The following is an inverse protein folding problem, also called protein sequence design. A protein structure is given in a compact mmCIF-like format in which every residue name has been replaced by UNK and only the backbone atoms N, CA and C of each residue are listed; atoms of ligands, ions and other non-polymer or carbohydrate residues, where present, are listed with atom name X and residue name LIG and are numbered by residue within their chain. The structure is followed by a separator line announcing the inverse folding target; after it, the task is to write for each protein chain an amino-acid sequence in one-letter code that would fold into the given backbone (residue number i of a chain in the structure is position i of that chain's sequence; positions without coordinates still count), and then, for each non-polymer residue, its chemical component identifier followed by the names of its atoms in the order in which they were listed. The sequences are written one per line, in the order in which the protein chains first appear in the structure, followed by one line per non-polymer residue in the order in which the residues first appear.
data_IF_444458579876
#
_entry.id   IF_444458579876
#
_cell.length_a   1.000
_cell.length_b   1.000
_cell.length_c   1.000
_cell.angle_alpha   90.00
_cell.angle_beta   90.00
_cell.angle_gamma   90.00
#
_symmetry.space_group_name_H-M   'P 1'
#
loop_
_entity.id
_entity.type
_entity.pdbx_description
1 polymer ?
#
# COMPACT_ATOMS: atom_id res chain seq x y z
N UNK A 1 99.53 -41.21 -16.55
CA UNK A 1 98.83 -41.88 -15.74
C UNK A 1 98.07 -40.31 -15.75
N UNK A 2 96.56 -40.24 -16.51
CA UNK A 2 95.52 -39.26 -16.99
C UNK A 2 93.97 -39.66 -15.92
N UNK A 3 93.76 -38.73 -15.37
CA UNK A 3 92.63 -39.07 -14.79
C UNK A 3 91.70 -37.52 -15.84
N UNK A 4 90.77 -37.69 -16.25
CA UNK A 4 89.59 -37.30 -17.07
C UNK A 4 88.52 -36.81 -16.30
N UNK A 5 88.32 -35.76 -16.57
CA UNK A 5 86.98 -35.06 -15.74
C UNK A 5 85.73 -35.52 -15.99
N UNK A 6 84.85 -36.19 -15.17
CA UNK A 6 83.18 -36.86 -15.40
C UNK A 6 82.82 -35.48 -15.52
N UNK A 7 82.00 -35.54 -16.63
CA UNK A 7 80.98 -34.59 -17.09
C UNK A 7 79.86 -34.82 -16.43
N UNK A 8 79.01 -34.14 -15.70
CA UNK A 8 78.12 -34.19 -15.28
C UNK A 8 76.76 -33.40 -16.15
N UNK A 9 75.97 -34.54 -17.21
CA UNK A 9 74.48 -33.97 -17.70
C UNK A 9 74.05 -33.20 -16.88
N UNK A 10 73.48 -31.78 -16.34
CA UNK A 10 72.28 -31.55 -15.84
C UNK A 10 71.54 -31.64 -17.03
N UNK A 11 70.18 -32.64 -16.33
CA UNK A 11 68.63 -32.82 -16.69
C UNK A 11 67.70 -31.61 -17.06
N UNK A 12 67.25 -30.96 -18.16
CA UNK A 12 66.73 -29.21 -17.91
C UNK A 12 64.98 -29.29 -17.85
N UNK A 13 64.77 -31.10 -17.23
CA UNK A 13 62.97 -30.74 -17.25
C UNK A 13 62.97 -30.76 -15.74
N UNK A 14 64.28 -30.26 -14.84
CA UNK A 14 63.47 -30.27 -13.38
C UNK A 14 62.42 -28.49 -13.26
N UNK A 15 63.27 -27.41 -13.57
CA UNK A 15 62.91 -26.39 -13.93
C UNK A 15 61.66 -26.07 -13.99
N UNK A 16 61.74 -26.40 -15.28
CA UNK A 16 60.00 -26.10 -16.37
C UNK A 16 58.82 -27.08 -15.17
N UNK A 17 58.98 -28.01 -14.89
CA UNK A 17 57.79 -28.78 -13.77
C UNK A 17 57.99 -27.77 -12.66
N UNK A 18 58.62 -27.32 -12.63
CA UNK A 18 58.69 -26.57 -10.72
C UNK A 18 57.79 -25.25 -11.28
N UNK A 19 58.33 -24.31 -12.17
CA UNK A 19 57.52 -23.38 -12.57
C UNK A 19 55.87 -23.56 -13.41
N UNK A 20 55.85 -24.73 -14.01
CA UNK A 20 54.32 -25.02 -14.08
C UNK A 20 53.45 -25.61 -12.89
N UNK A 21 54.17 -25.77 -11.74
CA UNK A 21 52.93 -26.26 -10.64
C UNK A 21 53.27 -25.38 -9.66
N UNK A 22 53.67 -23.99 -9.97
CA UNK A 22 54.12 -22.73 -9.34
C UNK A 22 52.85 -22.21 -9.59
N UNK A 23 52.57 -22.13 -11.47
CA UNK A 23 51.50 -21.39 -11.83
C UNK A 23 49.97 -21.98 -11.73
N UNK A 24 49.84 -23.47 -11.66
CA UNK A 24 48.96 -23.99 -11.36
C UNK A 24 48.49 -23.49 -9.84
N UNK A 25 49.39 -23.72 -8.89
CA UNK A 25 49.12 -23.18 -7.90
C UNK A 25 48.43 -21.56 -7.17
N UNK A 26 48.59 -21.30 -8.13
CA UNK A 26 47.99 -19.34 -8.28
C UNK A 26 47.00 -19.27 -8.73
N UNK A 27 46.44 -20.60 -9.19
CA UNK A 27 45.36 -20.08 -10.08
C UNK A 27 44.40 -21.24 -9.14
N UNK A 28 44.76 -21.65 -8.36
CA UNK A 28 43.97 -22.76 -7.21
C UNK A 28 43.44 -21.62 -6.50
N UNK A 29 43.53 -20.90 -5.60
CA UNK A 29 43.24 -19.85 -4.60
C UNK A 29 41.76 -20.14 -4.71
N UNK A 30 41.33 -20.36 -3.72
CA UNK A 30 39.76 -21.15 -3.18
C UNK A 30 39.75 -19.69 -3.75
N UNK A 31 38.10 -19.55 -4.50
CA UNK A 31 37.08 -18.10 -3.79
C UNK A 31 36.40 -18.43 -2.70
N UNK A 32 37.05 -18.77 -2.07
CA UNK A 32 36.63 -18.36 -0.28
C UNK A 32 37.37 -16.80 -0.08
N UNK A 33 37.12 -16.03 -1.25
CA UNK A 33 36.64 -14.40 -1.07
C UNK A 33 35.62 -14.62 -0.87
N UNK A 34 35.31 -14.69 0.60
CA UNK A 34 34.18 -14.40 1.52
C UNK A 34 32.73 -14.33 0.75
N UNK A 35 31.85 -14.98 0.67
CA UNK A 35 30.38 -14.99 0.84
C UNK A 35 30.57 -14.25 2.73
N UNK A 36 31.06 -13.25 2.96
CA UNK A 36 30.91 -12.76 4.51
C UNK A 36 29.25 -12.64 4.80
N UNK A 37 29.48 -13.30 5.78
CA UNK A 37 27.81 -13.51 6.45
C UNK A 37 27.54 -11.76 6.06
N UNK A 38 26.85 -11.29 5.14
CA UNK A 38 25.83 -9.77 5.22
C UNK A 38 25.76 -9.85 6.69
N UNK A 39 26.01 -9.24 8.10
CA UNK A 39 25.53 -8.55 9.16
C UNK A 39 23.99 -8.96 9.21
N UNK A 40 22.78 -9.44 9.25
CA UNK A 40 21.80 -9.61 9.59
C UNK A 40 21.31 -7.73 10.13
N UNK A 41 21.04 -6.82 9.35
CA UNK A 41 20.53 -5.65 9.73
C UNK A 41 19.30 -6.05 11.08
N UNK A 42 19.13 -5.70 11.96
CA UNK A 42 18.20 -5.67 12.67
C UNK A 42 17.19 -4.34 12.99
N UNK A 43 15.92 -4.69 13.38
CA UNK A 43 14.78 -3.35 13.35
C UNK A 43 14.13 -3.77 14.05
N UNK A 44 13.50 -2.89 14.71
CA UNK A 44 12.22 -2.92 15.91
C UNK A 44 11.11 -2.21 14.80
N UNK A 45 10.26 -2.89 14.57
CA UNK A 45 8.95 -2.59 13.57
C UNK A 45 8.03 -2.14 14.94
N UNK A 46 7.50 -1.00 15.22
CA UNK A 46 6.35 -0.86 15.52
C UNK A 46 4.63 -0.58 14.70
N UNK A 47 4.15 -1.38 15.02
CA UNK A 47 2.94 -2.22 14.19
C UNK A 47 1.37 -1.07 15.00
N UNK A 48 0.79 -0.04 13.88
CA UNK A 48 -0.67 0.22 14.17
C UNK A 48 -1.64 -0.89 14.54
N UNK A 49 -2.17 -0.85 15.43
CA UNK A 49 -3.20 -1.82 16.21
C UNK A 49 -4.73 -1.99 15.27
N UNK A 50 -4.68 -0.56 14.35
CA UNK A 50 -6.04 -0.61 13.80
C UNK A 50 -6.01 0.18 12.65
N UNK A 51 -4.93 -0.22 11.72
CA UNK A 51 -5.19 0.92 10.36
C UNK A 51 -4.92 -0.36 9.22
N UNK A 52 -6.16 -1.24 9.17
CA UNK A 52 -6.29 -1.97 8.51
C UNK A 52 -6.95 -1.82 6.99
N UNK A 53 -6.86 -2.07 5.86
CA UNK A 53 -5.93 -3.58 5.76
C UNK A 53 -4.54 -2.72 5.28
N UNK A 54 -3.74 -1.92 5.82
CA UNK A 54 -2.77 -1.63 5.20
C UNK A 54 -1.58 -2.20 6.47
N UNK A 55 -1.68 -2.16 8.42
CA UNK A 55 -1.00 -2.72 9.06
C UNK A 55 -2.33 -2.81 10.54
N UNK A 56 -2.60 -4.11 11.21
CA UNK A 56 -3.89 -4.37 11.99
C UNK A 56 -3.37 -5.35 13.07
N UNK A 57 -3.92 -5.85 14.04
CA UNK A 57 -3.98 -6.39 15.26
C UNK A 57 -4.96 -7.20 14.22
N UNK A 58 -4.66 -8.48 14.71
CA UNK A 58 -5.52 -9.84 14.57
C UNK A 58 -6.57 -9.78 15.90
N UNK A 59 -7.58 -11.12 15.72
CA UNK A 59 -7.76 -11.39 16.56
C UNK A 59 -7.00 -12.07 18.02
N UNK A 60 -5.94 -12.51 17.74
CA UNK A 60 -4.85 -13.98 18.28
C UNK A 60 -3.73 -13.03 18.39
N UNK A 61 -3.98 -11.49 18.31
CA UNK A 61 -2.90 -10.67 18.88
C UNK A 61 -1.89 -10.73 17.51
N UNK A 62 -1.71 -11.32 16.21
CA UNK A 62 -0.78 -11.15 15.26
C UNK A 62 -1.04 -10.37 14.31
N UNK A 63 0.16 -9.33 13.98
CA UNK A 63 0.15 -8.23 13.27
C UNK A 63 -0.14 -8.58 11.71
N UNK A 64 -1.23 -7.81 10.69
CA UNK A 64 -1.57 -8.61 9.52
C UNK A 64 -1.65 -6.98 8.67
N UNK A 65 -1.45 -7.31 7.24
CA UNK A 65 -2.09 -6.17 6.54
C UNK A 65 -1.20 -6.05 5.27
N UNK A 66 -1.27 -5.29 4.14
CA UNK A 66 -0.63 -5.12 2.82
C UNK A 66 0.80 -4.48 3.37
N UNK A 67 0.88 -3.65 4.75
CA UNK A 67 2.10 -3.07 4.88
C UNK A 67 3.07 -3.66 6.16
N UNK A 68 2.83 -5.57 6.23
CA UNK A 68 3.25 -6.14 6.32
C UNK A 68 4.11 -7.23 5.46
N UNK A 69 2.78 -7.43 4.58
CA UNK A 69 3.50 -7.95 3.61
C UNK A 69 4.14 -7.94 2.86
N UNK A 70 4.17 -6.09 2.81
CA UNK A 70 5.56 -5.71 1.56
C UNK A 70 6.36 -5.56 2.61
N UNK A 71 6.60 -4.99 4.02
CA UNK A 71 7.80 -5.44 4.75
C UNK A 71 8.30 -6.93 4.74
N UNK A 72 7.87 -8.04 4.72
CA UNK A 72 8.14 -9.08 4.76
C UNK A 72 9.14 -9.23 3.26
N UNK A 73 8.47 -8.82 2.09
CA UNK A 73 8.74 -8.80 0.87
C UNK A 73 10.26 -8.17 0.59
N UNK A 74 10.68 -7.58 1.29
CA UNK A 74 11.71 -6.02 1.82
C UNK A 74 12.62 -6.88 2.72
N UNK A 75 12.63 -7.78 3.46
CA UNK A 75 13.17 -7.88 4.44
C UNK A 75 13.63 -9.30 3.62
N UNK A 76 13.24 -10.14 2.95
CA UNK A 76 13.27 -11.30 2.42
C UNK A 76 14.49 -10.52 1.09
N UNK A 77 14.61 -9.82 0.31
CA UNK A 77 15.07 -9.28 -0.74
C UNK A 77 16.41 -8.49 -0.17
N UNK A 78 16.97 -8.04 1.23
CA UNK A 78 17.40 -7.16 1.76
C UNK A 78 18.26 -7.49 3.33
N UNK A 79 18.04 -9.11 3.19
CA UNK A 79 19.06 -9.34 4.29
C UNK A 79 18.60 -8.54 5.62
N UNK A 80 17.43 -7.59 5.74
CA UNK A 80 16.96 -7.23 7.08
C UNK A 80 16.41 -8.20 7.68
N UNK A 81 16.33 -8.15 9.30
CA UNK A 81 15.48 -8.76 9.88
C UNK A 81 14.65 -7.72 11.19
N UNK A 82 13.23 -8.01 11.01
CA UNK A 82 12.07 -7.64 11.55
C UNK A 82 12.02 -8.08 12.99
N UNK A 83 11.82 -7.51 14.32
CA UNK A 83 11.87 -7.68 15.57
C UNK A 83 10.35 -6.87 15.59
N UNK A 84 9.03 -7.18 15.05
CA UNK A 84 7.28 -6.64 15.32
C UNK A 84 7.19 -6.78 16.88
N UNK A 85 7.02 -5.66 17.15
CA UNK A 85 6.29 -5.32 18.70
C UNK A 85 5.10 -5.31 18.65
N UNK A 86 4.89 -5.47 20.23
CA UNK A 86 3.54 -5.18 20.70
C UNK A 86 2.75 -4.30 19.44
N UNK A 87 1.38 -4.33 19.11
CA UNK A 87 0.80 -3.47 18.05
C UNK A 87 0.41 -1.89 19.23
N UNK A 88 0.58 -0.58 18.57
CA UNK A 88 -0.21 0.26 19.66
C UNK A 88 -0.78 1.16 18.65
N UNK A 89 -1.43 2.18 19.37
CA UNK A 89 -2.93 3.59 18.56
C UNK A 89 -0.95 4.00 18.04
N UNK A 90 -0.94 5.10 17.01
CA UNK A 90 -0.08 5.50 15.84
C UNK A 90 0.55 6.81 16.77
N UNK A 91 -0.14 7.60 17.33
CA UNK A 91 0.44 8.32 19.07
C UNK A 91 1.47 8.12 19.12
N UNK A 92 1.31 6.51 19.85
CA UNK A 92 2.31 6.07 20.86
C UNK A 92 3.00 5.34 20.31
N UNK A 93 3.03 4.98 19.17
CA UNK A 93 4.38 4.41 18.10
C UNK A 93 5.28 6.00 17.38
N UNK A 94 4.77 6.93 17.08
CA UNK A 94 5.34 8.22 17.22
C UNK A 94 6.08 8.44 18.04
N UNK A 95 5.78 8.51 19.36
CA UNK A 95 6.14 9.02 20.55
C UNK A 95 7.66 7.90 20.93
N UNK A 96 7.22 6.63 20.56
CA UNK A 96 8.15 5.50 20.45
C UNK A 96 9.77 5.42 19.60
N UNK A 97 9.19 6.54 18.38
CA UNK A 97 10.41 6.92 17.82
C UNK A 97 11.25 7.88 18.29
N UNK A 98 10.71 8.80 18.62
CA UNK A 98 11.26 9.68 19.49
C UNK A 98 12.25 9.69 20.70
N UNK A 99 11.34 8.47 21.23
CA UNK A 99 12.36 7.91 22.64
C UNK A 99 13.29 6.39 21.92
N UNK A 100 13.77 6.57 20.69
CA UNK A 100 14.39 5.03 20.44
C UNK A 100 14.18 4.21 20.62
N UNK A 101 12.60 3.90 21.00
CA UNK A 101 12.40 2.36 21.53
C UNK A 101 12.03 1.90 20.18
N UNK A 102 11.86 2.47 18.96
CA UNK A 102 11.09 2.00 17.78
C UNK A 102 12.16 2.66 16.29
N UNK A 103 12.35 1.56 15.57
CA UNK A 103 13.04 2.03 14.71
C UNK A 103 12.50 1.90 13.13
N UNK A 104 11.27 1.49 12.68
CA UNK A 104 10.50 1.36 12.10
C UNK A 104 9.03 1.28 11.90
N UNK A 105 8.39 2.13 11.35
CA UNK A 105 6.93 2.21 11.46
C UNK A 105 6.87 2.14 9.87
N UNK A 106 4.98 1.40 9.47
CA UNK A 106 4.73 1.10 8.42
C UNK A 106 3.73 2.13 7.96
N UNK A 107 2.75 2.09 6.97
CA UNK A 107 1.59 3.08 6.75
C UNK A 107 1.44 4.68 6.77
N UNK A 108 3.30 5.13 6.60
CA UNK A 108 2.62 6.41 7.04
C UNK A 108 2.90 7.49 5.76
N UNK A 109 2.67 8.49 5.98
CA UNK A 109 2.51 9.56 4.63
C UNK A 109 3.67 10.39 5.61
N UNK A 110 4.64 10.93 4.51
CA UNK A 110 5.62 11.90 4.77
C UNK A 110 4.78 13.17 5.72
N UNK A 111 5.32 14.11 6.46
CA UNK A 111 4.63 15.48 6.87
C UNK A 111 6.15 16.16 7.21
N UNK A 112 6.04 17.57 7.28
CA UNK A 112 6.70 18.43 8.14
C UNK A 112 7.15 18.14 9.64
N UNK A 113 6.12 17.74 10.65
CA UNK A 113 6.43 17.50 11.79
C UNK A 113 7.19 16.24 11.85
N UNK A 114 6.45 15.05 10.81
CA UNK A 114 7.22 13.69 11.48
C UNK A 114 8.97 13.89 10.38
N UNK A 115 9.08 14.76 9.28
CA UNK A 115 10.31 14.79 8.73
C UNK A 115 10.89 15.14 9.43
N UNK A 116 10.90 15.67 11.12
CA UNK A 116 11.85 16.15 11.78
C UNK A 116 12.72 15.01 12.80
N UNK A 117 12.04 13.78 13.15
CA UNK A 117 12.78 12.86 13.27
C UNK A 117 12.74 11.33 12.66
N UNK A 118 11.86 11.21 11.12
CA UNK A 118 12.09 10.23 10.69
C UNK A 118 12.36 10.70 8.99
N UNK A 119 12.73 9.08 8.78
CA UNK A 119 13.41 9.71 7.10
C UNK A 119 11.76 8.56 6.48
N UNK A 120 11.97 8.60 5.56
CA UNK A 120 10.92 7.56 4.45
C UNK A 120 11.47 7.14 3.70
N UNK A 121 10.68 6.18 3.35
CA UNK A 121 11.02 5.08 1.94
C UNK A 121 10.60 5.90 0.69
N UNK A 122 10.29 4.95 -0.78
CA UNK A 122 9.58 6.03 -1.55
C UNK A 122 7.89 5.20 -1.40
N UNK A 123 7.10 5.48 -1.62
CA UNK A 123 5.65 4.76 -0.85
C UNK A 123 5.45 3.91 -2.30
N UNK A 124 4.90 2.81 -1.54
CA UNK A 124 4.66 1.36 -1.95
C UNK A 124 3.32 1.40 -2.64
N UNK A 125 2.75 1.67 -1.59
CA UNK A 125 0.82 1.86 -2.24
C UNK A 125 0.61 3.51 -1.48
N UNK A 126 -0.80 3.91 -2.65
CA UNK A 126 -1.64 5.37 -2.34
C UNK A 126 -2.95 4.89 -3.00
N UNK A 127 -3.74 5.58 -1.82
CA UNK A 127 -5.25 5.45 -1.93
C UNK A 127 -5.64 6.89 -1.85
N UNK A 128 -7.45 7.53 -2.22
CA UNK A 128 -7.34 8.35 -1.82
C UNK A 128 -8.04 8.58 -0.57
N UNK A 129 -8.44 9.87 -0.02
CA UNK A 129 -9.30 10.51 1.22
C UNK A 129 -10.61 10.29 0.36
N UNK A 130 -11.60 9.90 1.60
CA UNK A 130 -12.81 9.71 0.93
C UNK A 130 -13.38 10.77 1.80
N UNK A 131 -14.32 11.35 2.02
CA UNK A 131 -15.73 12.00 2.48
C UNK A 131 -16.67 10.96 2.26
N UNK A 132 -16.79 10.76 3.74
CA UNK A 132 -17.95 9.54 3.75
C UNK A 132 -19.06 10.36 4.73
N UNK A 133 -20.39 9.72 4.20
CA UNK A 133 -21.87 10.10 4.96
C UNK A 133 -22.81 8.81 5.06
N UNK A 134 -23.73 8.75 6.21
CA UNK A 134 -24.65 8.00 6.44
C UNK A 134 -25.66 8.17 5.03
N UNK A 135 -25.96 6.78 4.34
CA UNK A 135 -26.49 6.61 3.57
C UNK A 135 -27.81 7.22 3.09
N UNK A 136 -28.50 7.18 4.60
CA UNK A 136 -29.68 8.50 5.13
C UNK A 136 -29.67 9.76 4.84
N UNK A 137 -28.62 10.29 4.80
CA UNK A 137 -28.21 11.47 4.78
C UNK A 137 -28.30 12.24 3.57
N UNK A 138 -29.35 13.41 3.35
CA UNK A 138 -30.16 13.98 2.32
C UNK A 138 -28.95 14.89 1.81
N UNK A 139 -27.31 14.76 2.08
CA UNK A 139 -26.04 15.58 1.87
C UNK A 139 -25.66 14.14 0.37
N UNK A 140 -25.72 13.39 0.56
CA UNK A 140 -25.25 12.68 -0.41
C UNK A 140 -25.64 12.80 -1.62
N UNK A 141 -26.58 13.35 -1.95
CA UNK A 141 -27.40 13.96 -3.12
C UNK A 141 -27.15 15.12 -3.58
N UNK A 142 -26.24 15.64 -2.65
CA UNK A 142 -25.37 17.27 -3.66
C UNK A 142 -24.47 17.09 -4.32
N UNK A 143 -24.20 18.20 -5.19
CA UNK A 143 -23.03 17.67 -5.89
C UNK A 143 -21.86 18.10 -4.83
N UNK A 144 -20.65 17.08 -5.33
CA UNK A 144 -19.42 17.13 -4.34
C UNK A 144 -18.84 18.80 -4.33
N UNK A 145 -19.09 19.69 -5.39
CA UNK A 145 -18.67 20.94 -4.96
C UNK A 145 -19.24 21.87 -3.77
N UNK A 146 -20.70 21.64 -3.63
CA UNK A 146 -21.41 21.90 -2.83
C UNK A 146 -21.52 21.36 -1.05
N UNK A 147 -20.52 19.71 -0.91
CA UNK A 147 -20.70 19.01 0.50
C UNK A 147 -19.96 20.16 1.17
N UNK A 148 -18.94 20.20 0.88
CA UNK A 148 -18.29 21.10 1.88
C UNK A 148 -18.61 22.76 2.29
N UNK A 149 -19.56 23.16 1.70
CA UNK A 149 -20.57 24.25 1.99
C UNK A 149 -21.08 23.71 2.72
N UNK A 150 -21.94 22.56 3.12
CA UNK A 150 -22.53 22.37 3.47
C UNK A 150 -22.98 21.27 4.94
N UNK A 151 -21.21 21.38 5.25
CA UNK A 151 -20.89 20.80 6.26
C UNK A 151 -19.64 21.68 7.06
N UNK A 152 -20.08 23.12 7.07
CA UNK A 152 -19.98 23.98 7.45
C UNK A 152 -20.35 24.40 8.87
N UNK A 153 -19.32 24.43 9.97
CA UNK A 153 -20.36 24.35 11.43
C UNK A 153 -21.10 23.32 12.10
N UNK A 154 -20.65 21.65 10.91
CA UNK A 154 -21.18 20.38 11.59
C UNK A 154 -20.06 20.23 12.20
N UNK A 155 -19.47 19.06 12.84
CA UNK A 155 -18.52 17.90 13.71
C UNK A 155 -18.39 17.05 12.25
N UNK A 156 -17.16 16.98 12.03
CA UNK A 156 -16.88 15.49 11.28
C UNK A 156 -15.69 15.60 11.52
N UNK A 157 -15.47 14.06 11.26
CA UNK A 157 -14.49 12.88 12.38
C UNK A 157 -13.68 12.20 11.05
N UNK A 158 -12.50 12.96 12.11
CA UNK A 158 -11.15 12.19 11.01
C UNK A 158 -10.18 11.35 12.53
N UNK A 159 -9.07 10.67 11.47
CA UNK A 159 -7.99 9.76 12.62
C UNK A 159 -7.20 11.29 12.95
N UNK A 160 -7.10 11.04 14.63
CA UNK A 160 -6.50 11.96 15.20
C UNK A 160 -4.64 11.71 14.98
N UNK A 161 -3.94 12.76 14.72
CA UNK A 161 -2.29 12.79 14.30
C UNK A 161 -2.34 11.87 13.00
N UNK A 162 -3.46 11.64 11.77
CA UNK A 162 -3.44 11.17 10.56
C UNK A 162 -2.61 12.36 9.83
N UNK A 163 -2.12 12.38 9.02
CA UNK A 163 -1.53 13.07 7.85
C UNK A 163 -2.70 13.92 7.32
N UNK A 164 -3.93 13.18 6.70
CA UNK A 164 -5.28 13.41 6.27
C UNK A 164 -5.97 15.36 7.25
N UNK A 165 -5.48 14.89 8.80
CA UNK A 165 -5.81 16.11 9.53
C UNK A 165 -5.58 16.86 9.80
N UNK A 166 -4.45 17.29 9.48
CA UNK A 166 -3.84 18.48 9.04
C UNK A 166 -4.33 19.02 7.83
N UNK A 167 -4.08 18.01 6.54
CA UNK A 167 -4.73 18.92 6.01
C UNK A 167 -6.37 19.41 5.57
N UNK A 168 -7.30 18.84 6.09
CA UNK A 168 -8.13 18.43 6.03
C UNK A 168 -9.00 20.25 7.47
N UNK A 169 -8.24 20.35 8.32
CA UNK A 169 -8.45 21.81 8.92
C UNK A 169 -7.96 22.78 7.96
N UNK A 170 -6.87 22.46 7.27
CA UNK A 170 -6.06 23.66 6.73
C UNK A 170 -6.96 23.82 5.41
N UNK A 171 -7.81 22.91 5.11
CA UNK A 171 -8.56 22.92 3.53
C UNK A 171 -9.97 24.12 4.29
N UNK A 172 -10.50 23.53 4.90
CA UNK A 172 -11.72 23.61 5.80
C UNK A 172 -11.72 23.80 7.02
N UNK A 173 -11.71 25.05 7.54
CA UNK A 173 -11.33 25.65 8.52
C UNK A 173 -12.85 26.14 9.32
N UNK A 174 -13.77 26.18 8.66
CA UNK A 174 -14.89 26.20 9.16
C UNK A 174 -16.03 24.82 9.42
N UNK A 175 -15.35 23.76 9.21
CA UNK A 175 -15.56 22.36 9.87
C UNK A 175 -15.39 22.53 11.12
N UNK A 176 -16.41 21.74 12.27
CA UNK A 176 -15.83 21.38 13.18
C UNK A 176 -15.14 20.21 12.94
N UNK A 177 -13.92 20.17 13.07
CA UNK A 177 -12.92 18.73 12.80
C UNK A 177 -12.80 18.34 14.58
N UNK A 178 -12.79 16.96 14.43
CA UNK A 178 -12.99 16.01 15.76
C UNK A 178 -11.93 14.93 15.19
N UNK A 179 -10.83 14.74 15.89
CA UNK A 179 -9.86 13.73 15.50
C UNK A 179 -10.17 12.93 16.74
N UNK A 180 -10.42 11.62 16.56
CA UNK A 180 -10.85 10.54 16.88
C UNK A 180 -9.77 9.08 16.97
N UNK A 181 -9.72 8.71 17.55
CA UNK A 181 -8.28 7.76 17.98
C UNK A 181 -7.64 6.62 16.69
N UNK A 182 -8.87 6.14 15.94
CA UNK A 182 -8.31 5.20 14.65
C UNK A 182 -9.98 5.77 13.51
N UNK A 183 -9.55 5.37 12.51
CA UNK A 183 -10.75 5.07 11.74
C UNK A 183 -11.80 4.20 12.13
N UNK A 184 -11.39 2.72 12.99
CA UNK A 184 -12.77 2.33 13.45
C UNK A 184 -13.95 3.14 14.15
N UNK A 185 -13.29 3.94 15.26
CA UNK A 185 -13.70 5.06 16.16
C UNK A 185 -14.48 5.76 15.21
N UNK A 186 -13.56 6.64 14.11
CA UNK A 186 -14.52 7.61 12.90
C UNK A 186 -15.39 6.62 12.65
N UNK A 187 -15.80 5.81 11.94
CA UNK A 187 -17.02 5.20 10.98
C UNK A 187 -17.80 4.80 11.87
N UNK A 188 -17.57 4.25 13.12
CA UNK A 188 -18.68 3.66 14.20
C UNK A 188 -19.46 4.92 14.34
N UNK A 189 -18.39 6.04 15.05
CA UNK A 189 -19.52 7.21 15.45
C UNK A 189 -20.05 7.98 14.39
N UNK A 190 -19.74 7.77 13.17
CA UNK A 190 -20.75 8.23 12.23
C UNK A 190 -21.68 7.20 11.93
N UNK A 191 -21.31 6.15 12.06
CA UNK A 191 -22.55 5.67 11.81
C UNK A 191 -23.70 5.32 13.02
N UNK A 192 -23.54 6.05 14.03
CA UNK A 192 -24.32 6.05 15.68
C UNK A 192 -24.68 7.43 15.29
N UNK A 193 -24.30 8.59 14.63
CA UNK A 193 -24.72 9.46 14.33
C UNK A 193 -24.12 10.68 14.78
N UNK A 194 -23.24 10.40 15.89
CA UNK A 194 -22.45 11.46 16.72
C UNK A 194 -22.17 12.51 15.81
N UNK A 195 -21.31 11.87 14.60
CA UNK A 195 -20.95 13.34 13.63
C UNK A 195 -21.46 13.40 12.39
N UNK A 196 -21.52 14.56 11.75
CA UNK A 196 -22.12 14.60 10.26
C UNK A 196 -21.62 14.11 9.03
N UNK A 197 -20.30 13.62 9.34
CA UNK A 197 -19.46 13.24 8.30
C UNK A 197 -17.64 12.67 8.79
N UNK A 198 -17.57 11.87 7.95
CA UNK A 198 -16.10 11.56 8.37
C UNK A 198 -15.22 11.21 7.33
N UNK A 199 -13.63 11.48 7.37
CA UNK A 199 -13.01 11.85 6.43
C UNK A 199 -11.87 10.67 6.71
N UNK A 200 -11.63 9.43 5.77
CA UNK A 200 -10.91 7.96 5.68
C UNK A 200 -10.76 7.97 4.56
N UNK A 201 -9.70 6.74 4.93
CA UNK A 201 -9.14 6.55 3.23
C UNK A 201 -10.06 5.27 2.60
N UNK A 202 -9.99 5.63 1.19
CA UNK A 202 -10.98 4.45 0.89
C UNK A 202 -10.75 2.96 1.41
N UNK A 203 -10.00 2.62 1.12
CA UNK A 203 -9.53 1.20 1.13
C UNK A 203 -9.72 0.71 2.26
N UNK A 204 -9.25 1.97 3.48
CA UNK A 204 -10.07 1.70 5.35
C UNK A 204 -11.58 1.13 5.37
N UNK A 205 -12.30 2.46 4.75
CA UNK A 205 -13.81 2.31 4.60
C UNK A 205 -14.11 0.81 4.66
N UNK A 206 -13.79 0.23 3.35
CA UNK A 206 -14.37 -0.87 2.84
C UNK A 206 -14.07 -1.85 3.64
N UNK A 207 -12.40 -2.12 4.09
CA UNK A 207 -12.16 -2.63 4.92
C UNK A 207 -12.65 -2.78 6.12
N UNK A 208 -13.03 -1.66 6.97
CA UNK A 208 -13.77 -1.62 8.75
C UNK A 208 -15.13 -2.28 8.05
N UNK A 209 -15.61 -1.51 7.11
CA UNK A 209 -17.13 -1.47 6.97
C UNK A 209 -17.18 -3.06 6.86
N UNK A 210 -16.40 -4.04 5.90
CA UNK A 210 -16.26 -5.37 5.94
C UNK A 210 -16.31 -6.41 7.69
N UNK A 211 -15.15 -5.63 8.18
CA UNK A 211 -14.80 -6.21 9.21
C UNK A 211 -15.18 -6.41 10.68
N UNK A 212 -16.30 -4.63 10.30
CA UNK A 212 -16.72 -4.54 12.27
C UNK A 212 -18.62 -4.67 11.51
N UNK A 213 -18.56 -5.58 10.16
CA UNK A 213 -19.88 -5.36 9.96
C UNK A 213 -20.96 -3.94 10.03
N UNK A 214 -19.95 -2.73 9.41
CA UNK A 214 -20.58 -1.48 9.47
C UNK A 214 -21.88 -1.48 8.15
N UNK A 215 -22.75 -0.96 8.43
CA UNK A 215 -23.61 -0.73 7.11
C UNK A 215 -24.38 0.61 7.16
N UNK A 216 -24.90 1.17 5.51
CA UNK A 216 -25.13 2.31 5.55
C UNK A 216 -24.09 3.11 5.56
N UNK A 217 -23.09 3.31 5.20
CA UNK A 217 -21.87 4.21 5.22
C UNK A 217 -21.70 4.38 3.41
N UNK A 218 -21.65 5.60 2.79
CA UNK A 218 -20.84 5.74 1.43
C UNK A 218 -19.95 6.71 1.66
N UNK A 219 -19.05 6.71 0.84
CA UNK A 219 -18.11 7.14 0.04
C UNK A 219 -18.93 8.08 -0.93
N UNK A 220 -19.00 9.10 -0.63
CA UNK A 220 -19.47 10.75 -1.44
C UNK A 220 -18.30 11.68 -2.30
N UNK A 221 -17.52 11.39 -2.11
CA UNK A 221 -16.19 12.30 -2.65
C UNK A 221 -15.56 12.10 -2.29
N UNK A 222 -14.04 12.44 -3.27
CA UNK A 222 -12.62 12.16 -3.28
C UNK A 222 -12.34 13.65 -2.24
N UNK A 223 -11.23 13.56 -1.36
CA UNK A 223 -10.99 14.74 -0.45
C UNK A 223 -9.93 16.07 -1.13
N UNK A 224 -9.11 15.22 -2.22
CA UNK A 224 -7.76 16.21 -2.64
C UNK A 224 -6.89 15.39 -2.05
N UNK A 225 -7.26 14.43 -1.30
CA UNK A 225 -5.63 14.01 -0.46
C UNK A 225 -5.48 13.22 -0.79
N UNK A 226 -4.11 12.76 -0.91
CA UNK A 226 -3.48 10.84 -1.44
C UNK A 226 -2.75 10.87 -0.42
N UNK A 227 -2.65 9.37 0.16
CA UNK A 227 -2.11 8.80 1.07
C UNK A 227 -1.11 7.95 0.57
N UNK A 228 -0.36 8.55 0.23
CA UNK A 228 0.96 7.80 -0.51
C UNK A 228 1.55 7.24 0.86
N UNK A 229 1.47 5.88 1.20
CA UNK A 229 1.90 5.52 2.12
C UNK A 229 3.71 4.58 1.80
N UNK A 230 4.30 4.83 2.95
CA UNK A 230 5.89 4.65 3.02
C UNK A 230 5.91 4.03 4.46
N UNK A 231 7.56 3.41 4.29
CA UNK A 231 7.68 2.93 5.59
C UNK A 231 8.76 4.09 5.81
N UNK A 232 8.50 4.85 7.39
CA UNK A 232 9.05 5.84 8.33
C UNK A 232 10.07 4.93 9.11
N UNK A 233 11.30 5.74 8.76
CA UNK A 233 12.71 4.98 9.75
C UNK A 233 13.28 6.05 10.23
N UNK A 234 13.22 6.01 11.95
CA UNK A 234 13.87 6.65 12.78
C UNK A 234 15.36 7.54 12.10
N UNK A 235 15.26 8.53 12.17
CA UNK A 235 16.08 9.64 11.39
C UNK A 235 17.72 9.28 11.81
N UNK A 236 17.48 8.51 13.45
CA UNK A 236 18.76 7.88 13.24
C UNK A 236 19.43 6.74 12.82
N UNK A 237 19.06 5.63 11.81
CA UNK A 237 19.22 5.06 11.23
C UNK A 237 18.83 4.82 9.53
N UNK A 238 19.66 5.67 9.42
CA UNK A 238 19.92 5.99 7.85
C UNK A 238 20.48 4.64 7.14
N UNK A 239 21.10 3.67 8.04
CA UNK A 239 21.49 3.00 7.05
C UNK A 239 20.23 1.60 7.28
N UNK A 240 19.24 1.86 8.27
CA UNK A 240 18.00 1.04 7.71
C UNK A 240 17.26 1.12 6.26
N UNK A 241 16.88 2.75 6.59
CA UNK A 241 16.75 3.01 5.19
C UNK A 241 16.84 2.53 4.14
N UNK A 242 18.48 2.77 3.79
CA UNK A 242 19.00 2.07 3.15
C UNK A 242 18.87 0.74 2.26
N UNK A 243 19.02 0.17 3.33
CA UNK A 243 18.41 -1.16 3.58
C UNK A 243 16.96 -1.83 2.70
N UNK A 244 16.11 -1.02 3.64
CA UNK A 244 14.53 -1.02 3.17
C UNK A 244 14.44 -0.24 1.58
N UNK A 245 15.46 0.73 0.99
CA UNK A 245 15.32 1.30 -0.66
C UNK A 245 15.92 -0.08 -1.40
N UNK A 246 16.97 -0.60 -1.02
CA UNK A 246 17.42 -1.16 -1.67
C UNK A 246 16.51 -2.91 -1.93
N UNK A 247 16.01 -3.05 -0.55
CA UNK A 247 15.11 -4.54 -1.27
C UNK A 247 13.78 -3.58 -1.59
N UNK A 248 12.98 -3.09 -1.46
CA UNK A 248 11.99 -2.08 -2.39
C UNK A 248 12.59 -2.29 -3.62
N UNK A 249 13.67 -2.14 -3.81
CA UNK A 249 14.36 -1.74 -5.48
C UNK A 249 14.28 -3.60 -6.17
N UNK A 250 14.76 -4.44 -5.25
CA UNK A 250 15.23 -5.60 -5.85
C UNK A 250 13.80 -6.60 -5.91
N UNK A 251 12.79 -6.17 -5.13
CA UNK A 251 11.33 -6.77 -5.08
C UNK A 251 11.10 -6.74 -6.37
N UNK A 252 10.50 -8.06 -7.33
CA UNK A 252 9.77 -8.16 -8.84
C UNK A 252 8.90 -7.51 -8.55
N UNK A 253 8.56 -6.71 -9.66
CA UNK A 253 7.02 -6.78 -10.09
C UNK A 253 5.90 -7.14 -9.94
N UNK A 254 5.96 -8.55 -9.88
CA UNK A 254 5.02 -9.80 -10.14
C UNK A 254 4.86 -9.86 -8.74
N UNK A 255 5.86 -9.86 -7.59
CA UNK A 255 5.39 -10.12 -6.42
C UNK A 255 5.03 -9.11 -5.52
N UNK A 256 5.40 -7.90 -6.02
CA UNK A 256 4.95 -6.37 -5.71
C UNK A 256 3.16 -6.49 -5.64
N UNK A 257 2.98 -6.33 -6.92
CA UNK A 257 1.56 -6.52 -7.67
C UNK A 257 0.66 -7.44 -6.93
N UNK A 258 1.38 -8.70 -7.15
CA UNK A 258 0.32 -9.96 -6.06
C UNK A 258 -0.12 -9.47 -4.55
N UNK A 259 1.40 -8.53 -3.74
CA UNK A 259 0.68 -8.19 -2.37
C UNK A 259 -0.24 -6.86 -2.30
N UNK A 260 -0.41 -6.25 -3.61
CA UNK A 260 -1.02 -4.96 -3.94
C UNK A 260 -2.69 -5.43 -3.97
N UNK A 261 -2.87 -6.43 -4.90
CA UNK A 261 -3.78 -7.22 -5.24
C UNK A 261 -4.57 -8.09 -3.95
N UNK A 262 -3.76 -8.63 -3.70
CA UNK A 262 -4.54 -9.66 -2.52
C UNK A 262 -5.42 -8.48 -1.15
N UNK A 263 -4.54 -7.53 -1.18
CA UNK A 263 -5.55 -6.86 -0.16
C UNK A 263 -6.39 -5.54 -0.80
N UNK A 264 -6.38 -4.77 -1.89
CA UNK A 264 -6.77 -4.37 -2.47
C UNK A 264 -8.02 -4.60 -3.52
N UNK A 265 -7.67 -5.58 -3.95
CA UNK A 265 -8.93 -6.36 -4.98
C UNK A 265 -10.09 -6.82 -4.03
N UNK A 266 -10.01 -7.49 -3.26
CA UNK A 266 -11.30 -7.38 -2.02
C UNK A 266 -12.05 -6.43 -2.09
N UNK A 267 -11.04 -5.56 -1.91
CA UNK A 267 -11.89 -4.02 -1.60
C UNK A 267 -12.77 -2.95 -2.16
N UNK A 268 -12.17 -3.73 -3.90
CA UNK A 268 -13.06 -2.78 -4.70
C UNK A 268 -14.20 -2.97 -4.30
N UNK A 269 -14.73 -1.54 -4.19
CA UNK A 269 -16.33 -1.85 -3.93
C UNK A 269 -16.65 -1.92 -5.47
N UNK A 270 -17.90 -3.13 -5.49
CA UNK A 270 -18.52 -3.89 -6.68
C UNK A 270 -18.82 -2.36 -7.20
N UNK A 271 -18.48 -2.10 -8.29
CA UNK A 271 -19.34 -0.71 -8.94
C UNK A 271 -20.64 -1.53 -9.65
N UNK A 272 -21.25 -2.07 -8.55
CA UNK A 272 -22.61 -2.70 -9.03
C UNK A 272 -22.97 -1.38 -8.63
N UNK A 273 -22.93 -0.32 -9.26
CA UNK A 273 -24.24 0.50 -9.86
C UNK A 273 -24.85 -0.36 -10.62
N UNK A 274 -26.51 -0.25 -10.35
CA UNK A 274 -27.15 -1.29 -10.35
C UNK A 274 -27.98 -0.07 -11.86
N UNK A 275 -27.64 -1.59 -12.52
CA UNK A 275 -27.63 -0.53 -14.50
C UNK A 275 -28.74 -0.44 -13.96
N UNK A 276 -29.65 0.90 -14.51
CA UNK A 276 -30.38 1.50 -14.11
C UNK A 276 -31.70 1.00 -14.61
N UNK A 277 -32.18 -0.36 -15.60
CA UNK A 277 -32.85 -1.13 -16.28
C UNK A 277 -32.14 -2.56 -15.89
N UNK A 278 -32.95 -3.22 -15.51
CA UNK A 278 -32.63 -4.83 -15.47
C UNK A 278 -32.48 -5.35 -16.44
N UNK A 279 -31.72 -5.70 -16.82
CA UNK A 279 -31.18 -6.84 -18.33
C UNK A 279 -32.73 -7.20 -18.74
N UNK A 280 -33.95 -7.20 -18.26
CA UNK A 280 -35.31 -8.04 -18.97
C UNK A 280 -35.63 -6.55 -19.06
N UNK A 281 -35.20 -5.48 -19.19
CA UNK A 281 -35.58 -3.85 -19.49
C UNK A 281 -35.25 -3.47 -20.66
N UNK A 282 -33.83 -3.82 -21.27
CA UNK A 282 -33.03 -3.72 -22.27
C UNK A 282 -33.54 -4.67 -23.13
N UNK A 283 -33.76 -5.88 -23.18
CA UNK A 283 -35.02 -7.19 -23.70
C UNK A 283 -36.23 -6.63 -24.34
N UNK A 284 -36.60 -6.27 -23.29
CA UNK A 284 -38.23 -5.32 -24.00
C UNK A 284 -37.99 -4.32 -24.95
N UNK A 285 -36.86 -3.35 -24.19
CA UNK A 285 -36.76 -2.22 -25.29
C UNK A 285 -36.11 -2.38 -26.73
N UNK A 286 -35.23 -3.71 -26.94
CA UNK A 286 -35.06 -4.20 -27.98
C UNK A 286 -36.36 -4.71 -28.55
N UNK A 287 -37.23 -5.66 -27.92
CA UNK A 287 -38.43 -6.17 -28.92
C UNK A 287 -38.82 -5.03 -29.52
N UNK A 288 -39.10 -4.09 -28.62
CA UNK A 288 -40.18 -2.83 -28.70
C UNK A 288 -39.84 -2.17 -30.23
N UNK A 289 -38.40 -1.99 -30.17
CA UNK A 289 -37.74 -1.46 -31.32
C UNK A 289 -37.76 -2.31 -32.76
N UNK A 290 -37.70 -3.71 -32.34
CA UNK A 290 -37.29 -4.09 -33.40
C UNK A 290 -39.10 -4.27 -34.10
N UNK A 291 -40.12 -4.67 -33.62
CA UNK A 291 -41.45 -4.29 -33.50
C UNK A 291 -42.03 -3.58 -34.85
N UNK A 292 -41.55 -2.18 -33.75
CA UNK A 292 -42.01 -0.78 -34.54
C UNK A 292 -40.82 -0.79 -35.89
N UNK A 293 -39.81 -1.01 -36.23
CA UNK A 293 -38.94 -1.10 -36.88
C UNK A 293 -39.17 -2.13 -38.42
N UNK A 294 -40.31 -3.51 -38.00
CA UNK A 294 -40.85 -4.63 -38.90
C UNK A 294 -42.14 -4.10 -39.26
N UNK A 295 -42.82 -3.11 -38.15
CA UNK A 295 -44.06 -2.57 -39.02
C UNK A 295 -43.83 -1.51 -39.78
N UNK A 296 -43.26 -0.63 -39.42
CA UNK A 296 -42.58 0.66 -40.81
C UNK A 296 -41.98 0.21 -41.79
N UNK A 297 -41.54 -1.21 -41.77
CA UNK A 297 -41.10 -1.64 -42.82
C UNK A 297 -42.47 -1.98 -43.87
N UNK A 298 -42.85 -3.15 -43.05
CA UNK A 298 -44.26 -3.15 -43.20
C UNK A 298 -45.56 -2.36 -44.14
N UNK A 299 -45.56 -1.44 -43.46
CA UNK A 299 -46.17 -0.40 -44.24
C UNK A 299 -45.81 0.61 -45.20
N UNK A 300 -44.47 0.76 -45.40
CA UNK A 300 -43.84 1.05 -46.99
C UNK A 300 -43.85 0.15 -47.79
N UNK A 301 -43.67 -1.39 -48.08
CA UNK A 301 -44.12 -2.08 -48.72
C UNK A 301 -45.07 -2.51 -49.12
N UNK A 302 -46.17 -1.81 -48.64
CA UNK A 302 -47.82 -1.81 -48.57
C UNK A 302 -48.05 -0.58 -49.63
N UNK A 303 -47.11 0.64 -49.29
CA UNK A 303 -47.53 1.47 -50.01
C UNK A 303 -46.82 1.25 -51.66
N UNK A 304 -45.94 0.58 -51.68
CA UNK A 304 -45.42 0.54 -52.91
C UNK A 304 -46.03 -0.73 -53.92
N UNK A 305 -46.92 -1.11 -52.91
CA UNK A 305 -47.91 -2.00 -54.09
C UNK A 305 -49.29 -1.76 -54.52
N UNK A 306 -49.17 -0.40 -53.79
CA UNK A 306 -50.56 0.45 -54.41
C UNK A 306 -50.43 1.59 -55.26
N UNK A 307 -49.62 1.44 -56.06
CA UNK A 307 -49.25 2.31 -57.11
C UNK A 307 -49.47 1.90 -58.54
N UNK A 308 -50.29 2.36 -59.52
CA UNK A 308 -50.95 1.58 -60.86
C UNK A 308 -49.79 1.90 -61.77
#
# INVERSE_FOLDING_TARGET
MNSGPLLRRRLPGFAVIAHLMGLLALLALPAWAAAQPQSQLEARFGAEADYGPFVYAESDGRVSGLSVDMLDLVARHSALRVQTLPPRPLKELLEGVKQRQIDLLSSLRPTPERSAYLLFSRPYVSVPAVLVLRRQDPLRNRPASELWLALRGKSVAVGSGYAVEAFARASWPDIQWQGLPDDVHVLRGLQQGEQAAAVVDLASLAFIARQHGLVGLDAVSLVGFEYALSFGVSRERPDLLERIDAGMKAIPTAERRAVVERWMKPLELQDQAPSPWPARQWVLMLLALGLTLGLLGWLRSRRHRRSP
#
